data_IF_172326713530
#
_entry.id   IF_172326713530
#
_cell.length_a   1.000
_cell.length_b   1.000
_cell.length_c   1.000
_cell.angle_alpha   90.00
_cell.angle_beta   90.00
_cell.angle_gamma   90.00
#
_symmetry.space_group_name_H-M   'P 1'
#
loop_
_entity.id
_entity.type
_entity.pdbx_description
1 polymer ?
#
# COMPACT_ATOMS: atom_id res chain seq x y z
N UNK A 1 -39.88 35.76 7.31
CA UNK A 1 -38.47 35.66 7.11
C UNK A 1 -37.97 34.53 7.83
N UNK A 2 -38.08 33.05 7.34
CA UNK A 2 -37.61 32.17 7.89
C UNK A 2 -36.35 31.61 7.53
N UNK A 3 -35.57 31.83 8.31
CA UNK A 3 -33.91 31.10 7.83
C UNK A 3 -33.89 30.19 8.63
N UNK A 4 -33.66 28.86 7.36
CA UNK A 4 -33.62 27.98 7.33
C UNK A 4 -32.16 27.78 8.20
N UNK A 5 -31.88 27.51 9.09
CA UNK A 5 -30.46 26.86 10.18
C UNK A 5 -29.68 26.44 9.09
N UNK A 6 -28.01 26.25 9.04
CA UNK A 6 -27.57 25.25 8.06
C UNK A 6 -27.56 24.00 8.94
N UNK A 7 -27.90 22.59 7.87
CA UNK A 7 -27.79 20.79 8.87
C UNK A 7 -26.75 21.14 8.71
N UNK A 8 -25.98 20.37 10.07
CA UNK A 8 -24.80 20.37 10.51
C UNK A 8 -24.22 18.51 9.85
N UNK A 9 -23.43 18.49 9.22
CA UNK A 9 -23.15 17.16 9.39
C UNK A 9 -23.05 16.24 9.86
N UNK A 10 -24.37 15.31 10.38
CA UNK A 10 -23.94 14.32 10.95
C UNK A 10 -22.70 13.06 10.85
N UNK A 11 -21.63 13.15 11.02
CA UNK A 11 -21.10 12.05 10.60
C UNK A 11 -21.04 11.05 11.76
N UNK A 12 -21.83 10.97 12.47
CA UNK A 12 -22.03 9.71 14.04
C UNK A 12 -22.12 8.42 13.55
N UNK A 13 -22.93 8.11 12.44
CA UNK A 13 -22.98 6.44 11.84
C UNK A 13 -21.80 5.67 11.43
N UNK A 14 -20.76 6.90 10.69
CA UNK A 14 -19.44 6.06 10.01
C UNK A 14 -18.34 6.20 10.81
N UNK A 15 -18.20 6.95 12.22
CA UNK A 15 -17.27 6.95 13.24
C UNK A 15 -17.36 5.46 13.70
N UNK A 16 -18.94 5.44 13.79
CA UNK A 16 -19.28 3.93 14.55
C UNK A 16 -18.85 2.60 13.58
N UNK A 17 -19.01 2.64 12.43
CA UNK A 17 -18.60 1.72 11.71
C UNK A 17 -17.14 1.81 11.40
N UNK A 18 -16.32 2.65 11.31
CA UNK A 18 -14.68 2.87 11.26
C UNK A 18 -14.05 2.12 12.57
N UNK A 19 -14.96 2.66 13.75
CA UNK A 19 -14.19 2.36 15.01
C UNK A 19 -14.61 0.66 15.20
N UNK A 20 -16.12 -0.36 14.85
CA UNK A 20 -16.79 -1.61 14.77
C UNK A 20 -15.37 -2.62 14.20
N UNK A 21 -15.13 -1.65 12.72
CA UNK A 21 -14.15 -2.47 11.71
C UNK A 21 -13.09 -2.87 12.45
N UNK A 22 -12.18 -1.26 12.86
CA UNK A 22 -11.04 -1.83 13.75
C UNK A 22 -11.08 -2.73 14.97
N UNK A 23 -11.85 -2.70 16.05
CA UNK A 23 -12.02 -3.34 17.06
C UNK A 23 -12.57 -4.66 16.59
N UNK A 24 -12.91 -5.32 15.26
CA UNK A 24 -13.25 -6.69 14.84
C UNK A 24 -12.17 -7.21 14.31
N UNK A 25 -11.33 -6.33 13.76
CA UNK A 25 -9.70 -6.16 13.00
C UNK A 25 -9.20 -6.86 14.58
N UNK A 26 -8.97 -6.18 15.26
CA UNK A 26 -8.23 -6.58 16.46
C UNK A 26 -8.65 -7.41 17.05
N UNK A 27 -9.74 -8.34 17.62
CA UNK A 27 -10.32 -9.17 17.75
C UNK A 27 -9.98 -10.65 17.18
N UNK A 28 -10.04 -10.38 15.82
CA UNK A 28 -9.73 -11.55 14.97
C UNK A 28 -8.31 -11.77 15.26
N UNK A 29 -6.91 -10.81 15.35
CA UNK A 29 -5.89 -10.82 15.54
C UNK A 29 -5.49 -11.22 16.82
N UNK A 30 -6.03 -11.03 17.94
CA UNK A 30 -6.31 -11.35 19.35
C UNK A 30 -6.36 -12.78 19.29
N UNK A 31 -7.99 -13.73 18.71
CA UNK A 31 -8.11 -14.73 19.22
C UNK A 31 -7.40 -15.91 18.18
N UNK A 32 -7.09 -15.23 16.86
CA UNK A 32 -6.65 -16.06 15.88
C UNK A 32 -8.31 -16.73 14.86
N UNK A 33 -8.00 -17.54 14.10
CA UNK A 33 -8.64 -17.93 13.14
C UNK A 33 -8.29 -19.92 13.48
N UNK A 34 -9.38 -20.43 13.35
CA UNK A 34 -8.85 -22.12 13.77
C UNK A 34 -8.03 -22.79 12.39
N UNK A 35 -6.68 -23.35 13.09
CA UNK A 35 -6.25 -24.27 11.66
C UNK A 35 -6.66 -25.58 11.38
N UNK A 36 -7.85 -25.37 12.34
CA UNK A 36 -8.68 -27.04 11.66
C UNK A 36 -9.54 -26.90 10.50
N UNK A 37 -9.43 -25.87 10.05
CA UNK A 37 -10.05 -25.38 8.38
C UNK A 37 -8.98 -24.88 7.74
N UNK A 38 -9.28 -25.28 6.22
CA UNK A 38 -8.59 -24.52 5.03
C UNK A 38 -9.41 -24.02 4.12
N UNK A 39 -8.99 -23.03 3.78
CA UNK A 39 -9.05 -22.33 2.27
C UNK A 39 -8.46 -22.48 1.17
N UNK A 40 -9.00 -23.10 -0.41
CA UNK A 40 -8.37 -23.49 -1.14
C UNK A 40 -6.49 -23.85 -0.58
N UNK A 41 -6.39 -24.63 0.19
CA UNK A 41 -5.04 -25.44 0.68
C UNK A 41 -4.40 -24.40 1.99
N UNK A 42 -5.06 -23.47 2.22
CA UNK A 42 -4.34 -22.42 3.22
C UNK A 42 -5.18 -22.81 4.32
N UNK A 43 -4.64 -22.99 5.85
CA UNK A 43 -5.15 -22.92 7.07
C UNK A 43 -5.62 -21.62 7.33
N UNK A 44 -6.85 -21.68 7.99
CA UNK A 44 -7.74 -20.23 8.06
C UNK A 44 -6.65 -19.71 9.15
N UNK A 45 -5.42 -20.31 10.14
CA UNK A 45 -4.94 -19.71 10.97
C UNK A 45 -3.95 -18.41 10.00
N UNK A 46 -3.24 -19.27 9.04
CA UNK A 46 -2.81 -18.11 8.08
C UNK A 46 -3.12 -17.48 7.68
N UNK A 47 -4.48 -17.48 7.53
CA UNK A 47 -5.74 -16.23 6.91
C UNK A 47 -5.76 -15.58 8.14
N UNK A 48 -5.75 -15.60 9.47
CA UNK A 48 -5.63 -14.66 10.81
C UNK A 48 -5.48 -12.94 10.51
N UNK A 49 -3.96 -12.94 10.13
CA UNK A 49 -3.21 -11.46 10.10
C UNK A 49 -3.95 -11.24 8.43
N UNK A 50 -4.35 -11.06 7.51
CA UNK A 50 -4.79 -10.75 6.45
C UNK A 50 -6.61 -10.59 6.85
N UNK A 51 -7.19 -11.37 7.30
CA UNK A 51 -8.71 -10.72 7.44
C UNK A 51 -8.44 -9.94 9.15
N UNK A 52 -7.66 -10.19 9.52
CA UNK A 52 -7.80 -9.14 10.66
C UNK A 52 -7.38 -7.42 10.45
N UNK A 53 -6.64 -7.47 9.18
CA UNK A 53 -6.04 -6.15 8.63
C UNK A 53 -7.09 -6.09 7.68
N UNK A 54 -7.90 -6.58 6.76
CA UNK A 54 -8.44 -6.74 5.31
C UNK A 54 -10.25 -5.92 6.44
N UNK A 55 -10.73 -6.63 7.80
CA UNK A 55 -11.85 -6.29 8.32
C UNK A 55 -11.39 -4.63 9.60
N UNK A 56 -10.41 -4.92 10.05
CA UNK A 56 -9.92 -3.56 10.03
C UNK A 56 -10.12 -2.15 9.60
N UNK A 57 -9.40 -2.47 8.70
CA UNK A 57 -8.97 -1.60 7.38
C UNK A 57 -10.57 -1.24 6.66
N UNK A 58 -11.07 -2.32 6.29
CA UNK A 58 -12.05 -1.48 5.66
C UNK A 58 -13.15 -0.83 5.86
N UNK A 59 -13.89 -0.70 7.57
CA UNK A 59 -14.06 0.60 7.60
C UNK A 59 -13.56 1.53 7.66
N UNK A 60 -12.11 1.89 7.48
CA UNK A 60 -11.46 2.93 7.04
C UNK A 60 -11.49 3.39 6.26
N UNK A 61 -11.63 2.58 4.98
CA UNK A 61 -11.84 2.58 3.30
C UNK A 61 -13.30 2.71 2.82
N UNK A 62 -14.19 2.51 3.75
CA UNK A 62 -15.70 2.98 3.56
C UNK A 62 -15.94 4.04 4.05
N UNK A 63 -15.16 4.80 5.16
CA UNK A 63 -15.04 6.35 5.67
C UNK A 63 -14.15 6.97 5.02
N UNK A 64 -13.17 6.86 4.16
CA UNK A 64 -12.27 7.75 2.95
C UNK A 64 -12.75 7.80 2.04
N UNK A 65 -14.09 6.56 1.55
CA UNK A 65 -14.60 6.71 0.30
C UNK A 65 -15.79 8.34 0.21
N UNK A 66 -15.64 8.75 0.95
CA UNK A 66 -16.45 10.08 0.75
C UNK A 66 -16.31 11.89 0.50
N UNK A 67 -14.58 11.05 -0.05
CA UNK A 67 -13.86 12.51 -0.53
C UNK A 67 -14.85 12.26 -2.16
N UNK A 68 -15.04 13.85 -2.21
CA UNK A 68 -15.53 13.89 -3.90
C UNK A 68 -14.08 13.82 -4.94
N UNK A 69 -13.47 12.74 -5.24
CA UNK A 69 -12.38 12.55 -5.83
C UNK A 69 -12.97 12.00 -6.81
N UNK A 70 -12.32 12.14 -8.21
CA UNK A 70 -13.04 12.36 -9.91
C UNK A 70 -13.01 10.62 -10.36
N UNK A 71 -13.92 9.98 -10.70
CA UNK A 71 -14.34 8.89 -10.97
C UNK A 71 -13.08 7.93 -12.14
N UNK A 72 -12.88 6.97 -11.45
CA UNK A 72 -11.86 6.61 -12.48
C UNK A 72 -12.58 6.21 -14.29
N UNK A 73 -11.50 6.26 -14.51
CA UNK A 73 -11.68 6.46 -16.11
C UNK A 73 -11.13 4.80 -16.84
N UNK A 74 -11.65 4.47 -18.25
CA UNK A 74 -11.05 3.35 -18.29
C UNK A 74 -9.51 3.36 -18.91
N UNK A 75 -9.13 4.45 -19.16
CA UNK A 75 -7.80 5.10 -19.29
C UNK A 75 -7.07 4.69 -17.97
N UNK A 76 -7.31 5.11 -16.77
CA UNK A 76 -6.86 5.11 -15.33
C UNK A 76 -6.75 3.65 -15.37
N UNK A 77 -7.69 3.05 -15.41
CA UNK A 77 -7.85 1.47 -14.54
C UNK A 77 -6.44 0.79 -16.06
N UNK A 78 -6.21 0.89 -17.13
CA UNK A 78 -5.22 0.16 -18.10
C UNK A 78 -3.93 0.59 -17.49
N UNK A 79 -3.67 2.30 -17.77
CA UNK A 79 -2.42 2.58 -17.34
C UNK A 79 -1.67 1.62 -15.81
N UNK A 80 -2.94 1.69 -14.90
CA UNK A 80 -2.87 1.21 -13.03
C UNK A 80 -2.30 -0.08 -14.05
N UNK A 81 -3.17 -0.66 -13.85
CA UNK A 81 -2.70 -2.15 -14.33
C UNK A 81 -1.54 -2.50 -15.37
N UNK A 82 -1.36 -1.57 -16.15
CA UNK A 82 0.18 -2.01 -17.03
C UNK A 82 1.17 -1.70 -16.17
N UNK A 83 1.15 -0.57 -15.35
CA UNK A 83 2.08 -0.14 -14.25
C UNK A 83 2.46 -1.53 -13.38
N UNK A 84 0.82 -1.75 -12.63
CA UNK A 84 1.26 -3.08 -12.07
C UNK A 84 2.06 -4.26 -12.50
N UNK A 85 1.63 -4.50 -13.82
CA UNK A 85 2.02 -5.55 -14.32
C UNK A 85 3.68 -5.41 -14.36
N UNK A 86 4.36 -4.50 -14.73
CA UNK A 86 5.89 -4.24 -14.50
C UNK A 86 6.17 -4.36 -13.15
N UNK A 87 5.79 -3.85 -12.36
CA UNK A 87 6.06 -3.78 -11.10
C UNK A 87 5.88 -5.37 -10.89
N UNK A 88 4.59 -5.91 -10.97
CA UNK A 88 4.91 -7.21 -10.48
C UNK A 88 5.85 -8.47 -11.04
N UNK A 89 6.73 -7.77 -12.38
CA UNK A 89 7.44 -8.76 -13.20
C UNK A 89 9.11 -8.11 -12.62
N UNK A 90 9.15 -6.78 -12.09
CA UNK A 90 9.98 -6.02 -11.53
C UNK A 90 9.94 -6.93 -9.79
N UNK A 91 9.28 -7.18 -9.10
CA UNK A 91 9.25 -8.09 -8.11
C UNK A 91 9.70 -9.30 -8.06
N UNK A 92 9.04 -10.00 -9.25
CA UNK A 92 10.18 -11.69 -9.60
C UNK A 92 11.20 -11.51 -9.64
N UNK A 93 11.62 -10.63 -10.77
CA UNK A 93 13.40 -10.64 -10.68
C UNK A 93 13.70 -10.05 -9.61
N UNK A 94 13.46 -9.62 -8.28
CA UNK A 94 14.04 -8.64 -7.52
C UNK A 94 14.02 -10.07 -6.27
N UNK A 95 12.74 -10.54 -6.24
CA UNK A 95 12.84 -12.07 -5.00
C UNK A 95 13.88 -12.77 -5.06
N UNK A 96 14.27 -12.88 -6.34
CA UNK A 96 15.52 -13.80 -6.95
C UNK A 96 16.48 -13.36 -6.09
N UNK A 97 16.59 -11.48 -7.06
CA UNK A 97 18.40 -10.79 -6.54
C UNK A 97 18.08 -10.95 -4.75
N UNK A 98 17.45 -10.56 -4.25
CA UNK A 98 17.32 -10.08 -2.68
C UNK A 98 17.54 -11.02 -1.64
N UNK A 99 17.23 -12.36 -2.42
CA UNK A 99 17.16 -13.57 -1.06
C UNK A 99 18.63 -13.47 -0.42
N UNK A 100 20.19 -13.56 -1.65
CA UNK A 100 21.02 -13.55 -1.21
C UNK A 100 21.58 -12.39 -0.14
N UNK A 101 21.33 -11.35 -0.54
CA UNK A 101 21.07 -9.96 0.03
C UNK A 101 21.15 -10.02 1.61
N UNK A 102 19.30 -10.54 1.76
CA UNK A 102 18.68 -10.51 2.87
C UNK A 102 19.18 -11.31 3.54
N UNK A 103 19.47 -12.97 3.57
CA UNK A 103 20.29 -13.74 3.94
C UNK A 103 21.32 -13.57 4.43
N UNK A 104 22.32 -12.58 3.73
CA UNK A 104 23.73 -12.19 4.57
C UNK A 104 23.30 -10.66 5.58
N UNK A 105 22.47 -10.49 5.69
CA UNK A 105 22.07 -9.32 6.36
C UNK A 105 21.21 -9.47 8.07
N UNK A 106 21.59 -9.12 9.29
CA UNK A 106 20.89 -9.01 10.13
C UNK A 106 19.35 -8.59 9.83
N UNK A 107 18.36 -8.71 10.41
CA UNK A 107 16.91 -8.36 10.30
C UNK A 107 16.89 -6.94 9.97
N UNK A 108 16.92 -6.02 11.16
CA UNK A 108 17.43 -4.20 10.79
C UNK A 108 17.58 -4.12 9.55
N UNK A 109 18.93 -4.71 9.23
CA UNK A 109 19.61 -4.14 8.00
C UNK A 109 18.71 -4.72 6.98
N UNK A 110 18.10 -6.13 6.28
CA UNK A 110 17.46 -6.16 5.55
C UNK A 110 16.26 -5.65 5.37
N UNK A 111 16.28 -4.90 5.92
CA UNK A 111 15.08 -3.67 5.43
C UNK A 111 15.07 -3.14 4.54
N UNK A 112 16.63 -2.35 4.38
CA UNK A 112 17.18 -1.48 3.40
C UNK A 112 16.85 -1.83 2.36
N UNK A 113 16.07 -2.95 1.65
CA UNK A 113 16.23 -3.65 0.50
C UNK A 113 14.86 -3.85 0.00
N UNK A 114 13.74 -3.16 1.15
CA UNK A 114 12.27 -3.98 1.11
C UNK A 114 11.45 -3.05 0.33
N UNK A 115 12.14 -1.87 -0.43
CA UNK A 115 11.30 -0.38 -0.87
C UNK A 115 11.15 -0.50 -2.31
N UNK A 116 11.72 -1.69 -3.04
CA UNK A 116 11.47 -2.39 -4.27
C UNK A 116 10.21 -2.36 -4.22
N UNK A 117 9.67 -2.94 -3.22
CA UNK A 117 8.06 -4.35 -3.33
C UNK A 117 7.09 -3.02 -2.81
N UNK A 118 7.54 -2.28 -2.84
CA UNK A 118 6.50 -0.44 -2.55
C UNK A 118 6.28 0.07 -3.30
N UNK A 119 7.38 0.44 -4.63
CA UNK A 119 7.57 1.33 -5.51
C UNK A 119 6.18 1.34 -6.28
N UNK A 120 5.57 0.43 -6.65
CA UNK A 120 4.60 0.18 -7.42
C UNK A 120 3.24 0.96 -6.89
N UNK A 121 3.36 1.00 -5.66
CA UNK A 121 1.69 1.56 -4.83
C UNK A 121 2.21 3.32 -5.12
N UNK A 122 3.28 3.76 -4.79
CA UNK A 122 3.22 5.35 -4.63
C UNK A 122 3.26 5.57 -6.24
N UNK A 123 3.99 4.96 -7.52
CA UNK A 123 3.74 5.35 -8.74
C UNK A 123 2.86 5.39 -9.26
N UNK A 124 1.97 4.55 -9.19
CA UNK A 124 0.65 4.14 -9.10
C UNK A 124 -0.40 5.30 -9.63
N UNK A 125 -0.21 6.11 -8.04
CA UNK A 125 -0.94 7.15 -7.06
C UNK A 125 -0.28 8.52 -7.94
N UNK A 126 0.64 8.66 -8.18
CA UNK A 126 1.49 9.55 -8.58
C UNK A 126 1.12 10.03 -10.21
N UNK A 127 0.66 8.66 -10.98
CA UNK A 127 0.62 8.68 -12.19
C UNK A 127 -1.01 8.66 -12.62
N UNK A 128 -1.84 8.07 -11.64
CA UNK A 128 -3.24 8.32 -11.78
C UNK A 128 -4.11 8.96 -11.12
N UNK A 129 -3.52 9.36 -10.34
CA UNK A 129 -4.18 10.64 -9.13
C UNK A 129 -5.71 10.03 -8.74
N UNK A 130 -5.97 9.18 -8.59
CA UNK A 130 -7.52 8.15 -8.33
C UNK A 130 -7.06 7.86 -6.65
N UNK A 131 -8.48 7.82 -5.96
CA UNK A 131 -8.56 7.13 -4.55
C UNK A 131 -8.29 5.72 -4.88
N UNK A 132 -7.61 4.99 -4.08
CA UNK A 132 -7.71 3.26 -4.38
C UNK A 132 -6.27 3.36 -5.33
N UNK A 133 -5.35 4.39 -6.14
CA UNK A 133 -4.80 4.16 -7.51
C UNK A 133 -2.87 3.42 -6.49
N UNK A 134 -3.05 4.05 -5.37
CA UNK A 134 -1.90 2.66 -4.70
C UNK A 134 -2.05 1.60 -3.92
N UNK A 135 -3.12 1.25 -3.36
CA UNK A 135 -3.47 0.00 -3.47
C UNK A 135 -4.16 -0.93 -4.56
N UNK A 136 -4.63 -0.43 -5.28
CA UNK A 136 -5.00 -1.27 -7.08
C UNK A 136 -3.68 -1.54 -7.91
N UNK A 137 -2.46 -0.01 -7.36
CA UNK A 137 -1.29 -0.74 -8.46
C UNK A 137 -0.42 -1.64 -7.58
N UNK A 138 -0.44 -1.98 -6.38
CA UNK A 138 0.37 -2.67 -5.65
C UNK A 138 -0.30 -4.20 -5.48
N UNK A 139 -1.47 -4.47 -5.38
CA UNK A 139 -2.27 -5.33 -5.67
C UNK A 139 -2.37 -6.14 -6.60
N UNK A 140 -2.32 -5.51 -8.34
CA UNK A 140 -1.78 -6.11 -9.50
C UNK A 140 -0.40 -6.46 -9.47
N UNK A 141 0.64 -5.38 -8.91
CA UNK A 141 1.83 -6.43 -9.03
C UNK A 141 2.26 -7.39 -7.92
N UNK A 142 1.72 -7.56 -6.52
CA UNK A 142 1.64 -8.69 -6.08
C UNK A 142 0.72 -9.76 -6.75
N UNK A 143 -0.23 -9.45 -7.27
CA UNK A 143 -0.96 -10.91 -7.86
C UNK A 143 0.22 -11.56 -8.83
N UNK A 144 0.71 -10.84 -10.26
CA UNK A 144 1.40 -11.03 -10.93
C UNK A 144 2.93 -12.11 -10.21
N UNK A 145 3.45 -11.44 -8.91
CA UNK A 145 4.56 -11.95 -8.67
C UNK A 145 4.15 -13.05 -7.83
N UNK A 146 3.61 -13.20 -7.38
CA UNK A 146 2.34 -14.65 -6.81
C UNK A 146 2.33 -15.70 -8.14
N UNK A 147 1.84 -14.78 -8.87
CA UNK A 147 1.22 -15.82 -10.67
C UNK A 147 2.18 -16.52 -11.08
N UNK A 148 3.31 -15.70 -10.64
CA UNK A 148 5.42 -16.19 -11.31
C UNK A 148 6.09 -16.84 -10.58
N UNK A 149 5.40 -17.06 -9.23
CA UNK A 149 5.90 -18.33 -8.71
C UNK A 149 6.79 -17.59 -7.94
N UNK A 150 6.67 -17.47 -6.33
CA UNK A 150 7.98 -16.97 -5.37
C UNK A 150 7.91 -18.16 -3.97
N UNK A 151 8.58 -17.46 -3.17
CA UNK A 151 8.49 -18.10 -1.87
C UNK A 151 7.40 -18.23 -0.82
N UNK A 152 6.69 -17.30 -0.90
CA UNK A 152 5.66 -16.07 -0.42
C UNK A 152 4.65 -16.99 -0.80
N UNK A 153 4.33 -17.10 -1.87
CA UNK A 153 3.32 -18.02 -2.32
C UNK A 153 1.69 -16.64 -2.15
N UNK A 154 0.61 -17.06 -2.05
CA UNK A 154 -0.36 -16.44 -1.68
C UNK A 154 -0.54 -14.86 -0.98
N UNK A 155 0.83 -15.33 -0.16
CA UNK A 155 1.14 -14.16 1.23
C UNK A 155 1.12 -12.82 0.33
N UNK A 156 2.08 -12.92 -0.60
CA UNK A 156 2.32 -11.84 -1.48
C UNK A 156 1.32 -11.04 -1.50
N UNK A 157 -0.08 -11.66 -2.33
CA UNK A 157 -0.85 -10.39 -2.48
C UNK A 157 -1.81 -9.75 -1.29
N UNK A 158 -2.15 -10.78 -0.29
CA UNK A 158 -2.57 -9.57 0.85
C UNK A 158 -1.60 -8.46 1.32
N UNK A 159 -0.24 -8.86 1.09
CA UNK A 159 0.93 -8.21 1.68
C UNK A 159 0.77 -6.91 0.90
N UNK A 160 0.73 -6.94 -0.36
CA UNK A 160 0.58 -5.90 -1.31
C UNK A 160 -0.80 -5.31 -1.36
N UNK A 161 -1.46 -5.79 -0.92
CA UNK A 161 -2.86 -4.42 -0.69
C UNK A 161 -2.71 -4.05 1.05
N UNK A 162 -2.09 -4.47 1.87
CA UNK A 162 -1.57 -3.48 3.14
C UNK A 162 -0.55 -2.59 2.93
N UNK A 163 0.69 -3.03 2.10
CA UNK A 163 1.79 -1.92 1.64
C UNK A 163 1.51 -0.89 0.22
N UNK A 164 0.01 -1.18 -0.41
CA UNK A 164 -0.70 -0.13 -1.10
C UNK A 164 -1.13 0.35 -0.22
N UNK A 165 -1.99 0.14 0.83
CA UNK A 165 -2.91 0.98 1.52
C UNK A 165 -1.79 2.15 2.91
N UNK A 166 -0.47 1.52 3.17
CA UNK A 166 0.40 2.58 3.77
C UNK A 166 0.40 3.46 3.02
N UNK A 167 0.84 3.55 1.63
CA UNK A 167 0.93 4.26 0.75
C UNK A 167 0.10 5.35 0.35
N UNK A 168 -1.64 4.60 0.67
CA UNK A 168 -2.50 5.34 0.25
C UNK A 168 -3.05 6.22 1.22
N UNK A 169 -3.20 5.80 2.45
CA UNK A 169 -3.41 6.74 3.83
C UNK A 169 -2.40 7.80 3.30
N UNK A 170 -1.65 8.66 3.17
CA UNK A 170 -0.86 9.50 2.73
C UNK A 170 -1.53 10.54 1.94
N UNK A 171 -1.87 10.14 0.65
CA UNK A 171 -2.74 10.71 -0.45
C UNK A 171 -4.07 10.65 0.18
N UNK A 172 -4.76 10.04 0.88
CA UNK A 172 -5.76 10.21 1.71
C UNK A 172 -5.90 11.60 2.49
N UNK A 173 -4.94 11.21 3.82
CA UNK A 173 -4.38 12.75 4.28
C UNK A 173 -4.47 13.89 3.48
N UNK A 174 -3.95 13.83 2.49
CA UNK A 174 -3.85 15.33 1.85
C UNK A 174 -5.10 15.57 0.75
N UNK A 175 -6.04 14.45 0.71
CA UNK A 175 -7.65 14.87 0.12
C UNK A 175 -7.06 14.32 -1.09
N UNK A 176 -6.36 13.43 -1.67
CA UNK A 176 -5.90 13.48 -3.19
C UNK A 176 -5.37 14.86 -4.02
N UNK A 177 -5.31 15.66 -3.38
CA UNK A 177 -4.76 17.24 -3.63
C UNK A 177 -3.12 17.40 -4.21
N UNK A 178 -2.14 16.96 -3.41
CA UNK A 178 -0.97 16.77 -3.94
C UNK A 178 -0.56 15.65 -4.20
N UNK A 179 0.44 15.40 -5.27
CA UNK A 179 1.20 14.25 -5.65
C UNK A 179 2.82 14.93 -6.07
N UNK A 180 3.27 15.87 -4.97
CA UNK A 180 4.67 16.43 -5.12
C UNK A 180 5.82 15.37 -4.72
N UNK A 181 7.23 15.70 -5.04
CA UNK A 181 7.82 15.37 -4.55
C UNK A 181 7.89 14.67 -2.69
N UNK A 182 7.25 15.91 -2.20
CA UNK A 182 7.43 15.53 -0.58
C UNK A 182 6.13 14.68 -0.25
N UNK A 183 5.30 14.85 -1.65
CA UNK A 183 3.80 13.59 -1.02
C UNK A 183 4.57 12.38 -1.00
N UNK A 184 5.12 11.87 -2.34
CA UNK A 184 6.19 10.61 -2.80
C UNK A 184 6.75 9.92 -1.58
N UNK A 185 7.48 11.32 -1.12
CA UNK A 185 8.59 10.70 -0.27
C UNK A 185 7.54 10.21 1.02
N UNK A 186 6.60 10.95 1.35
CA UNK A 186 5.49 10.57 2.64
C UNK A 186 5.14 9.02 2.45
N UNK A 187 4.55 8.84 1.20
CA UNK A 187 4.07 7.82 0.66
C UNK A 187 4.83 6.37 0.95
N UNK A 188 5.96 6.52 0.36
CA UNK A 188 6.89 5.81 0.12
C UNK A 188 6.88 5.53 1.89
N UNK A 189 7.16 6.34 3.31
CA UNK A 189 7.16 6.03 4.32
C UNK A 189 6.00 5.23 4.54
N UNK A 190 4.91 5.59 4.62
CA UNK A 190 3.41 4.99 4.62
C UNK A 190 3.76 3.79 4.72
N UNK A 191 4.01 3.40 3.58
CA UNK A 191 4.21 2.08 2.42
C UNK A 191 5.02 0.93 3.86
N UNK A 192 6.26 1.62 3.84
CA UNK A 192 7.40 1.25 4.49
C UNK A 192 7.04 1.27 6.25
N UNK A 193 6.08 1.48 6.92
CA UNK A 193 5.97 1.43 7.81
C UNK A 193 4.73 0.15 7.80
N UNK A 194 4.00 0.44 6.49
CA UNK A 194 2.86 -1.11 6.20
C UNK A 194 3.97 -2.10 6.45
N UNK A 195 4.95 -2.56 5.56
CA UNK A 195 5.79 -3.61 5.73
C UNK A 195 6.54 -3.99 6.81
N UNK A 196 6.84 -2.95 7.68
CA UNK A 196 7.68 -2.96 8.96
C UNK A 196 6.92 -3.18 9.80
N UNK A 197 5.90 -2.98 9.95
CA UNK A 197 5.04 -3.59 10.69
C UNK A 197 4.81 -5.07 10.66
N UNK A 198 4.42 -5.26 9.16
CA UNK A 198 4.10 -6.62 9.01
C UNK A 198 5.20 -7.59 9.20
N UNK A 199 6.16 -7.39 8.87
CA UNK A 199 7.53 -8.10 9.25
C UNK A 199 7.91 -8.58 10.46
N UNK A 200 7.60 -7.51 11.46
CA UNK A 200 8.26 -7.28 12.86
C UNK A 200 7.16 -8.26 13.12
N UNK A 201 5.84 -8.60 13.15
CA UNK A 201 4.77 -9.53 13.73
C UNK A 201 4.84 -10.76 12.84
N UNK A 202 5.22 -10.81 11.62
CA UNK A 202 5.31 -12.18 10.40
C UNK A 202 6.62 -12.96 10.48
N UNK A 203 7.64 -11.87 10.25
CA UNK A 203 8.66 -12.92 9.75
C UNK A 203 9.80 -12.85 11.34
N UNK A 204 9.41 -11.67 12.53
CA UNK A 204 10.49 -11.21 13.29
C UNK A 204 9.64 -11.22 14.63
N UNK A 205 8.71 -11.96 15.15
CA UNK A 205 7.77 -11.47 15.94
C UNK A 205 8.85 -11.96 17.48
N UNK A 206 9.80 -12.80 17.57
CA UNK A 206 11.02 -12.55 18.79
C UNK A 206 11.63 -11.58 19.08
N UNK A 207 12.17 -10.56 18.03
CA UNK A 207 12.83 -9.57 18.19
C UNK A 207 12.44 -8.91 19.31
N UNK A 208 13.40 -8.00 20.13
CA UNK A 208 13.01 -7.31 21.04
C UNK A 208 12.18 -5.97 20.66
N UNK A 209 11.42 -5.41 21.11
CA UNK A 209 10.87 -3.76 20.97
C UNK A 209 11.36 -2.97 20.18
N UNK A 210 12.60 -2.56 20.93
CA UNK A 210 13.64 -2.04 20.01
C UNK A 210 14.17 -2.14 19.10
N UNK A 211 14.42 -3.12 18.60
CA UNK A 211 15.56 -4.17 17.74
C UNK A 211 13.66 -4.25 16.55
N UNK A 212 12.08 -4.26 16.89
CA UNK A 212 11.59 -4.03 15.83
C UNK A 212 10.82 -2.41 15.40
N UNK A 213 11.35 -1.66 16.67
CA UNK A 213 11.39 -0.23 16.03
C UNK A 213 12.27 0.29 14.99
N UNK A 214 14.00 -0.06 14.97
CA UNK A 214 14.37 -0.18 14.21
C UNK A 214 14.26 -0.63 12.84
N UNK A 215 13.63 -1.82 12.69
CA UNK A 215 13.54 -2.31 11.54
C UNK A 215 12.88 -1.62 10.82
N UNK A 216 11.84 -1.25 11.37
CA UNK A 216 10.39 -0.07 11.13
C UNK A 216 11.32 0.80 10.88
N UNK A 217 12.14 1.69 11.20
CA UNK A 217 12.88 2.71 10.43
C UNK A 217 13.35 2.55 9.55
N UNK A 218 14.38 1.20 9.60
CA UNK A 218 15.11 1.02 8.07
C UNK A 218 13.65 0.94 7.08
N UNK A 219 13.10 0.36 7.02
CA UNK A 219 11.98 -0.30 6.22
C UNK A 219 11.02 1.23 5.57
N UNK A 220 11.29 2.34 6.64
CA UNK A 220 10.64 3.35 5.94
C UNK A 220 11.47 4.18 5.36
N UNK A 221 12.71 4.20 5.74
CA UNK A 221 14.00 5.10 5.31
C UNK A 221 14.37 4.53 3.83
N UNK A 222 14.30 2.98 3.86
CA UNK A 222 13.93 2.32 2.32
C UNK A 222 13.12 2.63 0.83
N UNK A 223 11.78 2.44 1.75
CA UNK A 223 10.55 3.45 1.27
C UNK A 223 10.42 4.22 1.05
N UNK A 224 10.83 5.50 1.76
CA UNK A 224 10.89 7.23 1.65
C UNK A 224 12.09 7.14 0.05
N UNK A 225 13.43 6.80 -0.21
CA UNK A 225 14.41 6.40 -0.88
C UNK A 225 13.92 5.50 -2.24
N UNK A 226 13.40 4.42 -1.94
CA UNK A 226 13.14 3.72 -3.10
C UNK A 226 11.65 3.36 -3.67
N UNK A 227 10.59 3.28 -3.10
CA UNK A 227 9.46 3.64 -3.86
C UNK A 227 8.85 5.47 -3.79
N UNK A 228 9.57 6.34 -2.56
CA UNK A 228 9.13 7.69 -2.17
C UNK A 228 9.47 8.61 -4.00
N UNK A 229 11.33 8.68 -3.60
CA UNK A 229 11.80 9.37 -4.68
C UNK A 229 12.06 8.52 -5.87
N UNK A 230 12.74 7.25 -6.05
CA UNK A 230 12.46 6.81 -7.04
C UNK A 230 11.13 6.36 -7.95
N UNK A 231 9.91 6.52 -7.20
CA UNK A 231 9.04 6.35 -8.30
C UNK A 231 8.28 7.57 -8.29
N UNK A 232 8.87 8.80 -7.70
CA UNK A 232 8.75 10.94 -8.13
C UNK A 232 9.44 10.75 -9.93
N UNK A 233 10.82 9.96 -9.17
CA UNK A 233 11.85 10.41 -10.81
C UNK A 233 10.80 9.38 -11.77
N UNK A 234 10.37 8.40 -12.03
CA UNK A 234 10.01 7.09 -12.70
C UNK A 234 8.94 8.20 -13.55
N UNK A 235 8.21 8.97 -12.81
CA UNK A 235 6.86 9.66 -12.97
C UNK A 235 7.27 10.81 -13.81
N UNK A 236 8.74 11.12 -13.35
CA UNK A 236 9.10 12.13 -14.37
C UNK A 236 10.06 12.20 -15.67
N UNK A 237 10.56 10.85 -15.66
CA UNK A 237 10.81 10.26 -16.44
C UNK A 237 9.74 10.13 -17.87
N UNK A 238 8.62 9.33 -17.07
CA UNK A 238 7.44 9.06 -18.33
C UNK A 238 6.89 9.81 -18.70
N UNK A 239 6.46 11.22 -17.88
CA UNK A 239 5.90 12.45 -18.01
C UNK A 239 7.04 12.99 -19.47
N UNK A 240 8.37 12.95 -19.31
CA UNK A 240 8.92 13.44 -20.62
C UNK A 240 9.11 12.81 -21.43
N UNK A 241 8.03 11.36 -21.71
CA UNK A 241 8.29 11.03 -23.17
C UNK A 241 7.44 10.74 -23.78
N UNK A 242 6.59 11.77 -22.76
CA UNK A 242 4.94 11.97 -23.39
C UNK A 242 4.03 11.13 -23.17
N UNK A 243 4.37 9.42 -22.65
CA UNK A 243 3.56 8.21 -22.08
C UNK A 243 2.13 9.12 -20.96
N UNK A 244 2.21 10.01 -20.36
CA UNK A 244 1.32 10.46 -19.60
C UNK A 244 0.61 11.60 -20.04
N UNK A 245 0.35 11.86 -21.03
CA UNK A 245 0.06 12.80 -22.17
C UNK A 245 -1.89 13.04 -21.66
N UNK A 246 -2.13 11.68 -21.93
CA UNK A 246 -3.83 11.41 -21.36
C UNK A 246 -4.21 11.31 -20.08
N UNK A 247 -3.32 11.17 -19.13
CA UNK A 247 -3.73 11.65 -17.56
C UNK A 247 -3.54 12.50 -17.21
N UNK A 248 -3.94 12.64 -15.61
CA UNK A 248 -3.87 14.06 -14.55
C UNK A 248 -2.33 14.27 -14.40
N UNK A 249 -1.52 13.31 -14.93
CA UNK A 249 0.00 13.66 -14.24
C UNK A 249 1.18 14.16 -15.42
N UNK A 250 0.33 14.19 -17.03
CA UNK A 250 0.90 14.49 -17.74
C UNK A 250 0.75 16.12 -17.89
N UNK A 251 -0.30 16.20 -17.60
CA UNK A 251 -0.63 18.09 -17.13
C UNK A 251 -0.54 18.92 -16.65
N UNK A 252 0.50 18.23 -15.77
CA UNK A 252 1.17 19.08 -14.85
C UNK A 252 2.79 19.11 -14.95
N UNK A 253 3.27 17.83 -16.13
CA UNK A 253 4.47 18.47 -16.20
C UNK A 253 4.58 19.21 -17.44
N UNK A 254 4.37 19.52 -17.96
CA UNK A 254 3.84 20.49 -19.39
C UNK A 254 3.95 22.02 -18.19
N UNK A 255 3.88 22.16 -17.24
CA UNK A 255 4.30 23.39 -16.36
C UNK A 255 5.46 24.01 -15.34
N UNK A 256 6.01 22.25 -15.26
CA UNK A 256 7.33 22.65 -14.99
C UNK A 256 8.46 22.88 -15.55
#
# INVERSE_FOLDING_TARGET
MNQKEPEKPWNGPRLYVAVGAVALGVLIYLIGLPGSVSLFGTPLADLTVPIALFVGTAGVAITASTAKAGRWRVVDIVVASVLGVAGGLIFAAWNVASTPLREAMVPPVSALVVGVWLFPAVLGALVVRRPGAAVYTELVAASLSALVGNEWGFSTVWYGIVEGMGAEVVFALLLYRSYGLVTSLLAGAGAGVAVGLLDTVIYYPELAAGTKLVYVVVAMASGVVIAGLGSWLLTQALARTGALAPLASGRTAERV
#
